data_IF_998501229651
#
_entry.id   IF_998501229651
#
_cell.length_a   1.000
_cell.length_b   1.000
_cell.length_c   1.000
_cell.angle_alpha   90.00
_cell.angle_beta   90.00
_cell.angle_gamma   90.00
#
_symmetry.space_group_name_H-M   'P 1'
#
loop_
_entity.id
_entity.type
_entity.pdbx_description
1 polymer ?
#
# COMPACT_ATOMS: atom_id res chain seq x y z
N UNK A 1 -27.97 10.75 17.89
CA UNK A 1 -27.89 11.25 16.25
C UNK A 1 -26.38 10.46 16.22
N UNK A 2 -25.76 10.59 16.61
CA UNK A 2 -24.23 9.93 16.26
C UNK A 2 -24.26 8.56 16.28
N UNK A 3 -25.06 7.92 17.19
CA UNK A 3 -25.22 6.20 17.74
C UNK A 3 -25.91 5.76 16.48
N UNK A 4 -26.56 6.22 15.88
CA UNK A 4 -27.44 6.05 14.58
C UNK A 4 -27.09 5.77 13.86
N UNK A 5 -25.90 6.73 13.26
CA UNK A 5 -24.96 7.32 12.38
C UNK A 5 -23.87 5.92 12.10
N UNK A 6 -23.12 6.43 13.83
CA UNK A 6 -22.03 5.09 14.01
C UNK A 6 -22.54 3.52 13.39
N UNK A 7 -23.87 3.24 14.11
CA UNK A 7 -24.48 1.90 13.82
C UNK A 7 -24.91 1.44 12.42
N UNK A 8 -25.05 2.14 11.91
CA UNK A 8 -25.51 2.48 10.70
C UNK A 8 -24.36 2.15 9.47
N UNK A 9 -23.01 3.06 9.33
CA UNK A 9 -21.74 2.71 8.96
C UNK A 9 -21.26 1.75 9.59
N UNK A 10 -21.08 1.25 10.63
CA UNK A 10 -21.20 0.01 10.83
C UNK A 10 -21.39 -1.46 10.41
N UNK A 11 -23.14 -1.01 9.86
CA UNK A 11 -23.56 -2.47 9.40
C UNK A 11 -23.69 -2.28 7.83
N UNK A 12 -23.93 -1.51 7.50
CA UNK A 12 -23.35 -1.65 6.17
C UNK A 12 -21.86 -1.79 5.61
N UNK A 13 -21.21 -1.68 6.28
CA UNK A 13 -19.47 -2.60 5.81
C UNK A 13 -19.20 -3.29 6.96
N UNK A 14 -20.15 -4.25 7.79
CA UNK A 14 -19.58 -5.57 7.78
C UNK A 14 -19.54 -6.16 7.60
N UNK A 15 -20.34 -6.33 5.94
CA UNK A 15 -20.27 -7.72 4.89
C UNK A 15 -18.65 -7.52 4.28
N UNK A 16 -17.44 -6.17 4.81
CA UNK A 16 -16.55 -6.26 3.77
C UNK A 16 -15.26 -6.79 4.86
N UNK A 17 -15.95 -7.78 5.88
CA UNK A 17 -15.01 -8.63 6.75
C UNK A 17 -15.37 -9.82 6.60
N UNK A 18 -15.61 -10.37 5.70
CA UNK A 18 -15.93 -11.40 4.56
C UNK A 18 -15.45 -11.65 3.38
N UNK A 19 -14.49 -10.43 2.69
CA UNK A 19 -14.11 -10.58 1.39
C UNK A 19 -12.55 -10.57 1.86
N UNK A 20 -11.61 -11.32 0.72
CA UNK A 20 -10.43 -11.56 0.85
C UNK A 20 -9.67 -10.30 0.14
N UNK A 21 -8.34 -9.73 0.48
CA UNK A 21 -8.09 -8.85 -0.08
C UNK A 21 -7.78 -9.45 -1.76
N UNK A 22 -7.83 -8.00 -2.61
CA UNK A 22 -7.03 -8.62 -4.46
C UNK A 22 -5.86 -7.76 -4.08
N UNK A 23 -4.66 -7.79 -5.14
CA UNK A 23 -4.06 -7.24 -5.82
C UNK A 23 -3.95 -6.61 -6.95
N UNK A 24 -5.08 -5.34 -6.59
CA UNK A 24 -5.00 -4.38 -7.34
C UNK A 24 -3.60 -3.62 -8.11
N UNK A 25 -3.30 -2.56 -6.90
CA UNK A 25 -2.08 -2.05 -7.22
C UNK A 25 -0.62 -3.05 -6.78
N UNK A 26 -0.67 -3.96 -5.97
CA UNK A 26 0.30 -4.66 -5.57
C UNK A 26 1.05 -4.99 -6.42
N UNK A 27 1.24 -5.30 -7.71
CA UNK A 27 2.02 -6.01 -9.15
C UNK A 27 3.04 -4.79 -8.86
N UNK A 28 2.07 -3.46 -9.62
CA UNK A 28 3.25 -2.26 -10.04
C UNK A 28 3.95 -1.77 -8.60
N UNK A 29 3.59 -1.81 -7.51
CA UNK A 29 4.02 -0.82 -6.47
C UNK A 29 5.01 -1.90 -5.53
N UNK A 30 4.66 -3.85 -5.67
CA UNK A 30 5.26 -4.21 -5.22
C UNK A 30 5.94 -5.61 -5.80
N UNK A 31 5.19 -6.59 -6.75
CA UNK A 31 6.00 -7.91 -6.56
C UNK A 31 6.55 -7.45 -8.10
N UNK A 32 6.19 -6.98 -8.90
CA UNK A 32 6.59 -6.58 -10.16
C UNK A 32 7.09 -5.24 -10.56
N UNK A 33 7.64 -4.85 -9.41
CA UNK A 33 8.80 -3.38 -8.91
C UNK A 33 10.50 -3.96 -9.07
N UNK A 34 11.03 -4.01 -9.96
CA UNK A 34 12.60 -4.02 -9.96
C UNK A 34 13.07 -2.95 -8.65
N UNK A 35 12.94 -1.83 -8.78
CA UNK A 35 13.45 -1.13 -7.47
C UNK A 35 13.57 -1.68 -6.26
N UNK A 36 11.85 -1.90 -6.19
CA UNK A 36 11.94 -2.51 -4.76
C UNK A 36 12.45 -4.14 -4.66
N UNK A 37 12.20 -5.01 -5.40
CA UNK A 37 12.65 -6.22 -5.88
C UNK A 37 14.26 -6.33 -5.66
N UNK A 38 15.10 -5.42 -5.66
CA UNK A 38 16.84 -5.45 -5.60
C UNK A 38 16.64 -5.08 -4.11
N UNK A 39 15.65 -4.99 -3.34
CA UNK A 39 16.11 -4.68 -1.28
C UNK A 39 16.74 -3.35 -1.23
N UNK A 40 16.67 -3.05 0.06
CA UNK A 40 17.26 -1.83 0.29
C UNK A 40 18.66 -1.49 -0.45
N UNK A 41 19.06 -0.90 -1.20
CA UNK A 41 20.36 -0.48 -1.72
C UNK A 41 20.55 1.07 -1.73
N UNK A 42 21.51 1.70 -2.19
CA UNK A 42 21.89 3.06 -2.34
C UNK A 42 21.11 3.24 -3.23
N UNK A 43 21.04 2.59 -4.38
CA UNK A 43 20.67 2.78 -5.81
C UNK A 43 18.55 3.34 -5.65
N UNK A 44 18.39 2.37 -4.95
CA UNK A 44 17.08 2.14 -4.97
C UNK A 44 16.66 3.26 -3.32
N UNK A 45 16.97 3.60 -2.66
CA UNK A 45 17.04 4.37 -1.70
C UNK A 45 17.04 5.88 -2.67
N UNK A 46 17.71 6.28 -3.49
CA UNK A 46 17.66 7.60 -3.97
C UNK A 46 16.43 7.39 -5.16
N UNK A 47 15.94 6.19 -5.93
CA UNK A 47 15.07 5.55 -6.26
C UNK A 47 13.66 6.39 -5.53
N UNK A 48 13.72 6.01 -4.35
CA UNK A 48 12.60 5.81 -3.50
C UNK A 48 12.26 7.06 -3.62
N UNK A 49 12.68 8.91 -3.19
CA UNK A 49 12.83 9.99 -3.26
C UNK A 49 12.31 10.38 -4.69
N UNK A 50 12.52 9.93 -5.67
CA UNK A 50 12.62 10.16 -7.11
C UNK A 50 11.28 9.76 -7.94
N UNK A 51 10.91 8.81 -7.53
CA UNK A 51 9.82 7.27 -7.83
C UNK A 51 8.95 8.08 -8.75
N UNK A 52 8.26 8.24 -9.57
CA UNK A 52 7.37 8.76 -10.36
C UNK A 52 6.04 7.67 -9.86
N UNK A 53 5.05 7.89 -9.33
CA UNK A 53 3.91 6.77 -8.66
C UNK A 53 2.75 8.07 -8.71
N UNK A 54 1.34 7.06 -9.02
CA UNK A 54 0.26 7.92 -8.75
C UNK A 54 0.53 9.07 -7.01
N UNK A 55 0.97 8.88 -6.55
CA UNK A 55 1.77 9.32 -5.24
C UNK A 55 3.06 9.23 -4.97
N UNK A 56 3.30 10.12 -4.39
CA UNK A 56 4.97 10.39 -3.43
C UNK A 56 5.01 9.47 -2.43
N UNK A 57 5.76 8.94 -2.00
CA UNK A 57 5.72 7.79 -0.79
C UNK A 57 7.06 6.97 -0.27
N UNK A 58 8.25 7.69 -0.12
CA UNK A 58 9.47 7.20 -0.06
C UNK A 58 9.30 6.27 1.17
N UNK A 59 8.80 7.09 1.93
CA UNK A 59 9.00 5.85 3.16
C UNK A 59 8.02 4.24 3.19
N UNK A 60 7.16 4.23 1.94
CA UNK A 60 6.53 3.18 1.72
C UNK A 60 7.37 2.16 0.80
N UNK A 61 7.93 2.98 -0.23
CA UNK A 61 9.01 2.26 -0.88
C UNK A 61 10.11 1.32 -0.39
N UNK A 62 10.49 2.70 0.78
CA UNK A 62 12.03 1.83 1.83
C UNK A 62 11.59 0.46 2.24
N UNK A 63 10.09 0.72 2.90
CA UNK A 63 9.71 -0.58 3.88
C UNK A 63 9.48 -1.50 2.92
N UNK A 64 8.65 -1.47 1.80
CA UNK A 64 8.61 -3.04 0.95
C UNK A 64 10.20 -3.39 0.39
N UNK A 65 10.97 -2.27 -0.13
CA UNK A 65 12.71 -2.71 0.35
C UNK A 65 13.37 -3.72 1.47
N UNK A 66 12.99 -3.14 2.88
CA UNK A 66 13.10 -3.72 3.80
C UNK A 66 12.83 -5.27 4.24
N UNK A 67 11.40 -4.96 3.45
CA UNK A 67 10.20 -6.31 4.04
C UNK A 67 10.61 -7.36 2.40
N UNK A 68 11.16 -7.09 1.31
CA UNK A 68 11.33 -7.92 0.48
C UNK A 68 12.39 -8.89 0.67
#
# INVERSE_FOLDING_TARGET
>A
MCGLLFGGTVLLFSRATHFGFINYDDPGYVTDNPNVQGGLSRDGTVWAFTAPADYWHPFTWLSHMLDW
#
